data_IF_596394227819
#
_entry.id   IF_596394227819
#
_cell.length_a   1.000
_cell.length_b   1.000
_cell.length_c   1.000
_cell.angle_alpha   90.00
_cell.angle_beta   90.00
_cell.angle_gamma   90.00
#
_symmetry.space_group_name_H-M   'P 1'
#
loop_
_entity.id
_entity.type
_entity.pdbx_description
1 polymer ?
#
# COMPACT_ATOMS: atom_id res chain seq x y z
N UNK A 1 -12.00 9.74 22.84
CA UNK A 1 -12.10 8.62 22.35
C UNK A 1 -13.33 8.10 22.55
N UNK A 2 -13.49 7.76 24.05
CA UNK A 2 -14.39 7.11 24.38
C UNK A 2 -16.08 7.55 24.49
N UNK A 3 -15.69 9.02 24.03
CA UNK A 3 -17.51 9.79 23.85
C UNK A 3 -17.29 9.44 22.18
N UNK A 4 -16.69 8.72 21.25
CA UNK A 4 -16.57 8.91 19.91
C UNK A 4 -16.51 7.37 20.08
N UNK A 5 -16.71 6.38 20.78
CA UNK A 5 -16.71 4.82 20.81
C UNK A 5 -15.15 4.19 19.54
N UNK A 6 -14.38 4.58 19.64
CA UNK A 6 -13.21 4.35 18.76
C UNK A 6 -12.79 3.21 19.69
N UNK A 7 -12.61 2.38 18.85
CA UNK A 7 -11.92 0.87 19.82
C UNK A 7 -10.29 1.10 19.85
N UNK A 8 -9.54 0.80 21.34
CA UNK A 8 -8.51 1.22 21.50
C UNK A 8 -7.47 0.58 20.42
N UNK A 9 -7.59 -0.67 19.01
CA UNK A 9 -6.73 -0.68 18.30
C UNK A 9 -6.81 0.55 17.73
N UNK A 10 -7.38 1.46 17.03
CA UNK A 10 -6.80 2.64 16.26
C UNK A 10 -6.68 4.40 16.76
N UNK A 11 -6.15 3.96 18.85
CA UNK A 11 -5.71 4.80 19.72
C UNK A 11 -4.45 5.81 18.63
N UNK A 12 -3.88 5.22 18.24
CA UNK A 12 -2.49 6.12 17.41
C UNK A 12 -2.75 6.45 16.37
N UNK A 13 -3.87 5.73 15.14
CA UNK A 13 -3.94 6.76 14.32
C UNK A 13 -4.67 7.61 14.70
N UNK A 14 -5.95 7.46 15.02
CA UNK A 14 -6.66 8.40 15.71
C UNK A 14 -6.42 9.60 15.85
N UNK A 15 -5.63 9.66 17.15
CA UNK A 15 -4.51 10.49 17.49
C UNK A 15 -3.64 11.51 16.30
N UNK A 16 -3.21 10.98 15.33
CA UNK A 16 -2.29 11.35 14.28
C UNK A 16 -3.37 12.09 13.53
N UNK A 17 -4.53 11.74 13.19
CA UNK A 17 -5.55 12.36 12.59
C UNK A 17 -5.75 13.57 13.21
N UNK A 18 -6.13 13.33 14.26
CA UNK A 18 -6.11 14.72 15.36
C UNK A 18 -4.83 15.83 14.95
N UNK A 19 -3.83 15.50 14.89
CA UNK A 19 -2.70 16.17 14.64
C UNK A 19 -2.54 16.54 13.46
N UNK A 20 -2.66 15.80 12.47
CA UNK A 20 -3.21 16.42 10.89
C UNK A 20 -3.96 17.36 10.85
N UNK A 21 -4.79 17.70 11.91
CA UNK A 21 -6.23 18.72 11.63
C UNK A 21 -5.40 19.99 12.33
N UNK A 22 -4.68 19.58 13.34
CA UNK A 22 -3.79 20.79 14.01
C UNK A 22 -2.74 21.12 13.12
N UNK A 23 -1.93 20.64 12.58
CA UNK A 23 -1.05 21.55 11.26
C UNK A 23 -1.91 21.43 10.93
N UNK A 24 -2.87 21.29 9.81
CA UNK A 24 -3.86 22.37 9.06
C UNK A 24 -3.97 23.45 9.52
N UNK A 25 -4.73 23.41 10.67
CA UNK A 25 -5.18 24.89 11.23
C UNK A 25 -6.44 24.39 11.39
N UNK A 26 -7.24 23.40 11.20
CA UNK A 26 -8.39 23.08 11.45
C UNK A 26 -8.86 22.09 12.74
N UNK A 27 -8.11 22.23 13.54
CA UNK A 27 -8.63 21.92 15.01
C UNK A 27 -7.53 22.13 15.94
N UNK A 28 -7.19 22.99 17.15
CA UNK A 28 -6.83 23.20 18.11
C UNK A 28 -6.41 22.26 19.43
N UNK A 29 -5.26 22.59 19.41
CA UNK A 29 -4.75 21.75 20.89
C UNK A 29 -4.46 22.37 21.84
N UNK A 30 -4.79 22.56 22.96
CA UNK A 30 -4.48 23.40 24.39
C UNK A 30 -2.83 22.95 24.84
N UNK A 31 -2.94 23.08 26.37
CA UNK A 31 -1.37 23.07 26.67
C UNK A 31 -1.80 21.53 27.59
N UNK A 32 -2.46 21.62 27.64
CA UNK A 32 -3.17 19.79 28.04
C UNK A 32 -3.59 18.92 27.14
N UNK A 33 -3.23 19.33 26.30
CA UNK A 33 -3.27 18.70 25.05
C UNK A 33 -4.79 18.22 24.43
N UNK A 34 -5.71 18.55 24.86
CA UNK A 34 -7.30 18.91 24.53
C UNK A 34 -7.52 19.20 23.21
N UNK A 35 -8.26 18.57 22.24
CA UNK A 35 -8.55 19.21 20.96
C UNK A 35 -9.85 19.83 21.19
N UNK A 36 -9.97 20.77 20.53
CA UNK A 36 -10.92 21.62 20.53
C UNK A 36 -11.13 22.59 19.27
N UNK A 37 -12.12 23.22 19.34
CA UNK A 37 -12.15 24.44 18.24
C UNK A 37 -12.30 23.63 16.39
N UNK A 38 -13.00 22.65 16.35
CA UNK A 38 -13.03 22.06 15.52
C UNK A 38 -13.51 22.59 13.98
N UNK A 39 -13.08 23.09 13.37
CA UNK A 39 -13.26 23.88 12.04
C UNK A 39 -14.32 23.07 11.43
N UNK A 40 -15.96 23.61 10.89
CA UNK A 40 -16.50 22.37 10.40
C UNK A 40 -16.51 22.92 8.93
N UNK A 41 -16.44 21.50 8.49
CA UNK A 41 -16.55 20.92 6.82
C UNK A 41 -17.56 20.67 6.48
N UNK A 42 -17.97 21.32 5.37
CA UNK A 42 -19.77 20.97 5.16
C UNK A 42 -18.98 19.57 4.48
N UNK A 43 -20.36 18.79 3.99
CA UNK A 43 -20.32 17.81 3.02
C UNK A 43 -20.13 18.49 1.68
N UNK A 44 -20.90 19.67 1.12
CA UNK A 44 -20.90 19.89 -0.11
C UNK A 44 -19.69 20.21 -0.60
N UNK A 45 -18.33 21.03 0.37
CA UNK A 45 -17.22 21.05 0.86
C UNK A 45 -16.28 19.75 -0.05
N UNK A 46 -16.57 18.73 0.86
CA UNK A 46 -15.87 17.55 0.65
C UNK A 46 -16.90 17.00 -0.61
N UNK A 47 -17.84 16.81 -1.10
CA UNK A 47 -17.81 16.48 -2.22
C UNK A 47 -17.87 17.44 -3.43
N UNK A 48 -17.24 18.44 -3.55
CA UNK A 48 -16.68 18.95 -4.60
C UNK A 48 -15.23 19.10 -4.40
N UNK A 49 -14.74 18.92 -3.58
CA UNK A 49 -13.14 18.61 -3.64
C UNK A 49 -13.02 16.88 -4.17
N UNK A 50 -13.94 16.03 -4.06
CA UNK A 50 -13.92 14.09 -4.22
C UNK A 50 -13.73 14.44 -6.11
N UNK A 51 -15.10 15.46 -6.36
CA UNK A 51 -15.34 15.58 -8.14
C UNK A 51 -13.62 15.81 -8.75
N UNK A 52 -13.56 17.17 -8.04
CA UNK A 52 -12.55 17.93 -8.43
C UNK A 52 -11.23 16.50 -8.72
N UNK A 53 -10.64 15.81 -7.70
CA UNK A 53 -9.68 15.32 -7.34
C UNK A 53 -10.10 13.92 -8.59
N UNK A 54 -11.24 13.34 -8.68
CA UNK A 54 -11.98 12.15 -9.50
C UNK A 54 -11.35 12.83 -11.24
N UNK A 55 -11.54 13.87 -11.43
CA UNK A 55 -11.07 14.50 -12.85
C UNK A 55 -9.35 14.70 -12.59
N UNK A 56 -8.76 14.91 -11.67
CA UNK A 56 -7.76 15.22 -12.23
C UNK A 56 -6.38 13.62 -11.70
N UNK A 57 -6.97 12.53 -10.94
CA UNK A 57 -6.61 11.28 -10.73
C UNK A 57 -7.43 10.30 -12.03
N UNK A 58 -8.13 10.73 -12.88
CA UNK A 58 -8.72 10.02 -13.64
C UNK A 58 -8.25 8.84 -14.38
N UNK A 59 -6.73 8.79 -14.54
CA UNK A 59 -5.91 7.74 -14.81
C UNK A 59 -5.80 6.64 -13.66
N UNK A 60 -6.14 6.92 -12.60
CA UNK A 60 -5.64 6.11 -11.38
C UNK A 60 -6.87 6.10 -10.36
N UNK A 61 -8.17 5.76 -11.03
CA UNK A 61 -9.68 5.92 -10.72
C UNK A 61 -10.04 5.33 -9.33
N UNK A 62 -9.46 4.10 -9.60
CA UNK A 62 -9.18 2.86 -8.30
C UNK A 62 -8.61 3.19 -7.00
N UNK A 63 -7.79 4.12 -7.15
CA UNK A 63 -7.44 4.56 -5.75
C UNK A 63 -8.15 5.39 -5.28
N UNK A 64 -8.96 6.37 -6.01
CA UNK A 64 -9.79 7.27 -5.39
C UNK A 64 -11.18 7.00 -4.64
N UNK A 65 -11.36 5.45 -5.66
CA UNK A 65 -12.63 4.79 -5.16
C UNK A 65 -12.53 3.97 -3.64
N UNK A 66 -11.16 3.38 -3.55
CA UNK A 66 -10.49 3.22 -2.25
C UNK A 66 -10.56 3.84 -1.60
N UNK A 67 -10.23 5.58 -1.76
CA UNK A 67 -10.03 6.24 -0.07
C UNK A 67 -11.46 6.61 -0.21
N UNK A 68 -12.58 6.87 -1.26
CA UNK A 68 -13.92 7.08 -1.05
C UNK A 68 -14.87 5.86 -0.11
N UNK A 69 -14.20 4.37 -0.21
CA UNK A 69 -15.40 3.46 0.13
C UNK A 69 -14.74 3.26 1.58
N UNK A 70 -13.51 3.58 1.88
CA UNK A 70 -12.57 3.61 3.12
C UNK A 70 -13.20 4.58 4.15
N UNK A 71 -13.36 6.03 3.07
CA UNK A 71 -13.74 7.10 4.07
C UNK A 71 -15.59 7.30 4.69
N UNK A 72 -16.80 6.47 3.69
CA UNK A 72 -17.90 6.08 3.80
C UNK A 72 -17.74 5.61 5.00
N UNK A 73 -17.19 4.52 5.20
CA UNK A 73 -17.12 3.52 6.47
C UNK A 73 -16.16 3.81 7.30
N UNK A 74 -15.81 4.91 7.71
CA UNK A 74 -14.74 5.20 8.78
C UNK A 74 -15.32 4.77 9.98
N UNK A 75 -16.40 5.49 10.22
CA UNK A 75 -16.96 5.00 11.19
C UNK A 75 -16.92 4.17 12.18
N UNK A 76 -17.73 3.02 11.14
CA UNK A 76 -18.11 1.21 11.35
C UNK A 76 -16.80 0.78 11.81
N UNK A 77 -15.47 0.99 10.81
CA UNK A 77 -14.12 0.92 11.30
C UNK A 77 -13.71 1.10 12.27
N UNK A 78 -13.37 2.59 12.71
CA UNK A 78 -13.36 2.94 13.93
C UNK A 78 -13.66 2.23 15.22
N UNK A 79 -15.22 2.43 14.95
CA UNK A 79 -16.02 1.86 16.35
C UNK A 79 -15.44 -0.04 16.23
N UNK A 80 -15.29 -0.84 14.81
CA UNK A 80 -15.32 -2.04 15.32
C UNK A 80 -16.21 -2.80 14.56
N UNK A 81 -17.34 -2.55 13.72
CA UNK A 81 -18.36 -2.91 13.33
C UNK A 81 -17.97 -3.62 11.89
N UNK A 82 -17.18 -2.68 11.27
CA UNK A 82 -16.20 -3.82 10.14
C UNK A 82 -14.70 -3.84 9.98
N UNK A 83 -14.19 -4.63 9.54
CA UNK A 83 -12.73 -4.98 9.64
C UNK A 83 -12.19 -3.97 7.87
N UNK A 84 -10.87 -2.90 8.98
CA UNK A 84 -10.52 -2.44 7.54
C UNK A 84 -10.71 -3.09 6.32
N UNK A 85 -9.80 -4.29 6.59
CA UNK A 85 -9.18 -5.26 5.43
C UNK A 85 -10.09 -5.94 4.67
N UNK A 86 -11.22 -6.12 5.18
CA UNK A 86 -12.26 -6.55 4.31
C UNK A 86 -12.77 -5.31 2.69
N UNK A 87 -12.27 -4.52 2.66
CA UNK A 87 -12.56 -3.25 1.81
C UNK A 87 -11.29 -3.65 0.88
N UNK A 88 -9.92 -3.89 1.15
CA UNK A 88 -9.05 -4.31 0.52
C UNK A 88 -8.96 -5.63 -0.37
N UNK A 89 -9.41 -6.32 0.75
CA UNK A 89 -9.64 -7.97 0.29
C UNK A 89 -10.85 -8.28 -0.47
N UNK A 90 -12.05 -7.16 -0.74
CA UNK A 90 -13.11 -7.49 -1.44
C UNK A 90 -12.97 -6.38 -2.73
N UNK A 91 -11.91 -5.65 -3.43
CA UNK A 91 -11.04 -5.58 -4.46
C UNK A 91 -10.41 -6.70 -5.31
N UNK A 92 -10.40 -7.89 -3.98
CA UNK A 92 -9.70 -9.26 -5.09
C UNK A 92 -10.76 -10.25 -4.86
N UNK A 93 -11.78 -10.22 -4.33
CA UNK A 93 -13.13 -10.77 -4.20
C UNK A 93 -13.36 -11.58 -5.87
N UNK A 94 -12.89 -12.62 -6.01
CA UNK A 94 -13.04 -13.39 -7.75
C UNK A 94 -12.20 -13.09 -8.29
N UNK A 95 -10.91 -11.93 -8.07
CA UNK A 95 -9.95 -12.08 -9.22
C UNK A 95 -9.17 -13.31 -9.00
N UNK A 96 -8.25 -13.80 -10.40
CA UNK A 96 -7.50 -15.05 -10.26
C UNK A 96 -6.08 -14.37 -9.84
N UNK A 97 -5.97 -13.15 -9.97
CA UNK A 97 -4.54 -12.31 -9.69
C UNK A 97 -4.82 -11.33 -9.02
N UNK A 98 -3.90 -10.68 -8.22
CA UNK A 98 -3.38 -9.71 -7.52
C UNK A 98 -3.26 -8.77 -8.05
N UNK A 99 -4.17 -7.61 -9.13
CA UNK A 99 -3.77 -6.36 -9.71
C UNK A 99 -2.80 -5.81 -9.01
N UNK A 100 -1.59 -4.90 -9.56
CA UNK A 100 -0.31 -4.25 -9.01
C UNK A 100 -1.19 -3.10 -9.35
N UNK A 101 -1.23 -2.49 -8.25
CA UNK A 101 -1.41 -1.29 -8.12
C UNK A 101 -0.89 -0.15 -9.11
N UNK A 102 -1.20 0.44 -9.89
CA UNK A 102 -0.69 1.04 -10.82
C UNK A 102 -0.63 2.77 -9.81
N UNK A 103 0.13 2.94 -9.59
CA UNK A 103 0.56 4.69 -8.84
C UNK A 103 1.28 5.27 -9.84
N UNK A 104 1.37 6.65 -10.06
CA UNK A 104 2.27 7.38 -11.10
C UNK A 104 3.50 7.40 -10.48
N UNK A 105 3.65 7.76 -9.06
CA UNK A 105 4.96 7.21 -8.54
C UNK A 105 6.03 5.82 -9.01
N UNK A 106 4.93 4.44 -8.92
CA UNK A 106 5.73 3.60 -9.32
C UNK A 106 6.72 3.30 -10.61
N UNK A 107 6.37 4.11 -11.62
CA UNK A 107 6.88 3.81 -12.66
C UNK A 107 8.49 4.40 -12.29
N UNK A 108 8.62 5.34 -11.42
CA UNK A 108 10.03 6.50 -10.91
C UNK A 108 10.79 5.31 -10.26
N UNK A 109 10.07 4.63 -9.45
CA UNK A 109 10.89 3.91 -8.39
C UNK A 109 10.97 2.58 -9.40
N UNK A 110 10.32 2.11 -9.87
CA UNK A 110 10.66 0.67 -10.61
C UNK A 110 11.83 0.94 -11.49
N UNK A 111 11.70 2.10 -12.08
CA UNK A 111 13.07 2.04 -13.12
C UNK A 111 14.37 2.60 -11.92
N UNK A 112 14.94 3.21 -10.49
CA UNK A 112 15.84 3.46 -10.36
C UNK A 112 15.36 1.81 -9.35
N UNK A 113 15.12 1.24 -9.13
CA UNK A 113 15.11 -0.28 -8.60
C UNK A 113 15.66 -1.37 -9.50
N UNK A 114 15.59 -0.95 -10.77
CA UNK A 114 15.85 -1.53 -12.04
C UNK A 114 17.38 -1.30 -12.26
N UNK A 115 17.69 -0.42 -12.65
CA UNK A 115 18.84 0.43 -13.02
C UNK A 115 20.17 0.09 -11.99
N UNK A 116 19.14 0.07 -10.38
CA UNK A 116 19.95 -0.21 -9.45
C UNK A 116 20.82 -1.92 -9.66
N UNK A 117 20.00 -2.48 -9.72
CA UNK A 117 19.99 -3.86 -9.99
C UNK A 117 20.73 -4.30 -10.54
N UNK A 118 20.23 -3.88 -11.64
CA UNK A 118 21.34 -4.06 -13.30
C UNK A 118 22.79 -3.87 -13.46
N UNK A 119 22.79 -2.47 -12.50
CA UNK A 119 24.78 -2.25 -12.58
C UNK A 119 25.66 -2.78 -11.26
N UNK A 120 24.65 -3.07 -10.49
CA UNK A 120 24.69 -4.40 -9.52
C UNK A 120 25.47 -5.65 -10.21
N UNK A 121 24.50 -6.15 -10.96
CA UNK A 121 24.55 -7.50 -11.52
C UNK A 121 25.80 -7.32 -12.81
N UNK A 122 26.10 -6.02 -13.52
CA UNK A 122 26.91 -5.92 -14.50
C UNK A 122 28.34 -5.98 -13.77
N UNK A 123 28.47 -5.30 -12.39
CA UNK A 123 29.94 -5.43 -11.34
C UNK A 123 30.35 -6.75 -11.43
N UNK A 124 29.39 -7.33 -10.45
CA UNK A 124 29.49 -8.99 -10.12
C UNK A 124 30.57 -9.38 -11.08
N UNK A 125 31.55 -10.13 -10.75
CA UNK A 125 32.02 -11.25 -11.45
C UNK A 125 31.37 -12.12 -11.53
N UNK A 126 31.27 -13.24 -13.02
CA UNK A 126 30.52 -14.57 -13.33
C UNK A 126 30.55 -15.17 -12.80
N UNK A 127 31.36 -15.37 -11.64
CA UNK A 127 31.64 -16.66 -11.04
C UNK A 127 30.64 -16.38 -9.47
N UNK A 128 30.30 -15.27 -9.26
CA UNK A 128 29.48 -14.80 -7.87
C UNK A 128 28.08 -15.29 -8.11
N UNK A 129 27.38 -16.21 -7.16
CA UNK A 129 26.28 -16.60 -6.86
C UNK A 129 25.50 -15.23 -6.35
N UNK A 130 24.40 -14.50 -6.67
CA UNK A 130 23.77 -13.83 -6.49
C UNK A 130 22.40 -14.56 -5.07
N UNK A 131 22.04 -13.67 -3.83
CA UNK A 131 21.31 -14.37 -2.93
C UNK A 131 20.21 -13.29 -2.87
N UNK A 132 19.46 -13.03 -2.95
CA UNK A 132 18.01 -11.72 -3.55
C UNK A 132 16.88 -12.09 -2.16
N UNK A 133 16.43 -11.60 -1.19
CA UNK A 133 15.37 -11.71 -0.58
C UNK A 133 14.78 -9.91 0.09
N UNK A 134 13.23 -10.44 -0.61
CA UNK A 134 12.49 -9.52 -1.27
C UNK A 134 11.43 -9.94 0.18
N UNK A 135 11.55 -8.85 0.74
CA UNK A 135 10.46 -8.75 2.18
C UNK A 135 9.10 -7.86 1.87
N UNK A 136 8.33 -8.61 2.15
CA UNK A 136 6.83 -8.26 2.19
C UNK A 136 6.76 -7.75 0.65
N UNK A 137 6.86 -8.57 -0.46
CA UNK A 137 6.97 -8.52 -1.51
C UNK A 137 5.61 -8.36 -2.39
N UNK A 138 4.33 -8.47 -1.58
CA UNK A 138 3.16 -8.51 -1.46
C UNK A 138 2.42 -9.33 -3.12
N UNK A 139 2.40 -7.58 -3.59
CA UNK A 139 1.74 -7.50 -5.10
C UNK A 139 2.86 -8.13 -6.18
N UNK A 140 3.56 -8.21 -6.22
CA UNK A 140 5.57 -8.34 -6.40
C UNK A 140 5.84 -7.17 -7.32
N UNK A 141 5.75 -5.99 -7.29
CA UNK A 141 5.67 -4.68 -7.73
C UNK A 141 6.93 -4.82 -7.99
N UNK A 142 8.17 -4.86 -7.45
CA UNK A 142 8.96 -5.19 -7.82
C UNK A 142 9.68 -6.45 -8.11
N UNK A 143 9.34 -7.56 -7.56
CA UNK A 143 9.33 -8.37 -8.48
C UNK A 143 9.34 -8.75 -9.71
N UNK A 144 8.26 -8.22 -10.51
CA UNK A 144 8.05 -8.42 -11.64
C UNK A 144 8.70 -7.32 -12.83
N UNK A 145 9.59 -6.49 -12.09
CA UNK A 145 10.78 -5.78 -12.79
C UNK A 145 11.66 -6.39 -12.42
N UNK A 146 12.27 -7.11 -11.45
CA UNK A 146 13.83 -7.21 -10.85
C UNK A 146 13.99 -9.10 -11.76
N UNK A 147 13.23 -9.82 -11.59
CA UNK A 147 13.07 -11.32 -12.27
C UNK A 147 13.82 -11.12 -13.79
N UNK A 148 13.54 -10.41 -14.89
CA UNK A 148 13.64 -10.49 -15.97
C UNK A 148 15.41 -10.36 -16.39
N UNK A 149 16.09 -9.38 -15.25
CA UNK A 149 17.26 -9.04 -15.46
C UNK A 149 18.33 -9.44 -14.57
N UNK A 150 18.03 -10.44 -13.95
CA UNK A 150 18.53 -11.56 -13.15
C UNK A 150 19.51 -12.70 -13.83
N UNK A 151 20.47 -13.06 -13.49
CA UNK A 151 21.01 -13.88 -14.36
C UNK A 151 20.56 -15.49 -14.23
N UNK A 152 19.45 -16.33 -14.67
CA UNK A 152 18.93 -17.81 -13.62
C UNK A 152 19.82 -18.04 -13.53
N UNK A 153 21.04 -18.82 -14.40
CA UNK A 153 22.06 -19.95 -13.53
C UNK A 153 23.14 -19.65 -12.78
N UNK A 154 22.68 -17.90 -12.09
CA UNK A 154 23.58 -17.95 -10.91
C UNK A 154 22.90 -17.09 -9.54
N UNK A 155 21.79 -17.24 -9.84
CA UNK A 155 20.41 -16.38 -8.74
C UNK A 155 19.78 -17.28 -8.00
N UNK A 156 19.55 -16.60 -6.91
CA UNK A 156 18.64 -17.65 -6.17
C UNK A 156 17.86 -16.17 -5.30
N UNK A 157 16.18 -16.13 -5.45
CA UNK A 157 15.50 -15.04 -5.16
C UNK A 157 14.37 -15.60 -4.16
N UNK A 158 14.45 -15.21 -2.80
CA UNK A 158 13.11 -15.60 -2.13
C UNK A 158 12.59 -14.41 -1.92
N UNK A 159 11.42 -15.11 -2.36
CA UNK A 159 9.84 -14.18 -2.04
C UNK A 159 9.35 -14.28 -0.99
N UNK A 160 9.17 -13.07 0.28
CA UNK A 160 8.27 -13.18 1.23
C UNK A 160 7.70 -12.32 1.31
N UNK A 161 6.54 -12.95 2.21
CA UNK A 161 5.04 -12.26 2.61
C UNK A 161 4.88 -12.83 3.77
N UNK A 162 4.02 -12.05 4.81
CA UNK A 162 3.31 -12.38 5.87
C UNK A 162 1.90 -12.90 5.20
N UNK A 163 1.42 -12.82 4.08
CA UNK A 163 -0.01 -13.10 3.44
C UNK A 163 0.37 -14.13 2.74
N UNK A 164 -0.52 -15.27 2.82
CA UNK A 164 -0.18 -16.35 1.83
C UNK A 164 -1.31 -16.30 0.57
N UNK A 165 -2.33 -15.15 0.47
CA UNK A 165 -2.37 -15.04 -0.95
C UNK A 165 -1.55 -14.68 -1.61
N UNK A 166 -0.58 -13.44 -1.16
CA UNK A 166 0.50 -13.24 -2.08
C UNK A 166 1.42 -14.21 -2.51
N UNK A 167 1.64 -15.14 -1.52
CA UNK A 167 2.81 -16.17 -1.77
C UNK A 167 1.83 -17.35 -3.30
N UNK A 168 0.56 -17.54 -3.10
CA UNK A 168 0.24 -18.51 -3.95
C UNK A 168 -0.09 -17.45 -5.10
N UNK A 169 -0.28 -16.75 -4.80
CA UNK A 169 -0.49 -15.76 -6.26
C UNK A 169 0.93 -15.44 -7.11
N UNK A 170 1.71 -15.01 -6.31
CA UNK A 170 3.00 -15.22 -6.91
C UNK A 170 3.84 -16.70 -7.21
N UNK A 171 3.83 -17.56 -6.81
CA UNK A 171 4.02 -19.36 -7.02
C UNK A 171 3.43 -19.18 -8.84
N UNK A 172 2.33 -18.92 -8.99
CA UNK A 172 1.12 -19.40 -10.08
C UNK A 172 2.27 -18.21 -11.51
N UNK A 173 2.29 -16.73 -10.62
CA UNK A 173 2.42 -16.02 -11.94
C UNK A 173 4.31 -16.33 -12.20
N UNK A 174 5.17 -15.90 -11.49
CA UNK A 174 6.68 -16.46 -11.63
C UNK A 174 7.01 -17.68 -11.77
N UNK A 175 6.06 -19.17 -11.81
CA UNK A 175 6.66 -20.00 -12.08
C UNK A 175 7.67 -20.61 -13.56
N UNK A 176 7.97 -19.46 -14.34
CA UNK A 176 8.74 -19.53 -15.30
C UNK A 176 10.37 -19.01 -14.49
N UNK A 177 10.27 -18.74 -13.22
CA UNK A 177 11.47 -18.40 -12.84
C UNK A 177 11.56 -19.22 -11.77
N UNK A 178 12.80 -20.71 -12.41
CA UNK A 178 12.97 -21.54 -11.50
C UNK A 178 13.74 -21.50 -10.23
N UNK A 179 14.50 -20.10 -10.02
CA UNK A 179 14.99 -19.60 -9.07
C UNK A 179 14.68 -19.34 -8.34
N UNK A 180 13.02 -18.80 -8.14
CA UNK A 180 12.55 -18.33 -6.91
C UNK A 180 11.89 -19.14 -6.04
N UNK A 181 12.25 -18.61 -4.78
CA UNK A 181 11.57 -19.56 -3.50
C UNK A 181 10.36 -18.71 -3.25
N UNK A 182 9.48 -19.30 -2.55
CA UNK A 182 8.73 -18.47 -1.92
C UNK A 182 8.54 -19.00 -0.26
N UNK A 183 8.66 -18.10 0.65
CA UNK A 183 8.88 -18.31 2.52
C UNK A 183 7.88 -17.04 2.96
N UNK A 184 7.66 -17.38 4.40
CA UNK A 184 7.37 -16.12 4.87
C UNK A 184 8.58 -15.70 6.14
#
# INVERSE_FOLDING_TARGET
MEKCEVIPYYRQLWWRWLQILVEQGHLEQDEQGLFTNLLPLSTESVNSLREEVKLQWADNSETIDLLQLCGENLTDVLTGKKEALEFHVAKFAGAEEVPIQNLPSMAYYKDIMRATLEQIVKSLPSNVNLRILEIGAGQGIATTDLLPILPPERTKYSFTDVGGLFLNTAQEKYKNYPFVEYGF
#
